data_IF_179682600703
#
_entry.id   IF_179682600703
#
_cell.length_a   1.000
_cell.length_b   1.000
_cell.length_c   1.000
_cell.angle_alpha   90.00
_cell.angle_beta   90.00
_cell.angle_gamma   90.00
#
_symmetry.space_group_name_H-M   'P 1'
#
loop_
_entity.id
_entity.type
_entity.pdbx_description
1 polymer ?
#
# COMPACT_ATOMS: atom_id res chain seq x y z
N UNK A 1 -12.95 10.13 5.74
CA UNK A 1 -11.56 10.50 5.96
C UNK A 1 -11.11 11.36 7.34
N UNK A 2 -11.00 10.92 8.19
CA UNK A 2 -10.50 12.06 9.37
C UNK A 2 -8.88 12.03 9.22
N UNK A 3 -8.67 13.25 8.21
CA UNK A 3 -7.04 12.96 8.21
C UNK A 3 -6.22 13.26 9.49
N UNK A 4 -6.67 14.42 10.21
CA UNK A 4 -5.87 15.02 11.17
C UNK A 4 -5.67 13.35 12.67
N UNK A 5 -6.73 12.19 12.52
CA UNK A 5 -6.40 11.45 13.34
C UNK A 5 -5.49 10.60 12.60
N UNK A 6 -5.92 9.88 11.54
CA UNK A 6 -5.25 8.43 10.80
C UNK A 6 -3.76 9.00 10.30
N UNK A 7 -3.39 10.33 10.05
CA UNK A 7 -2.00 10.16 9.66
C UNK A 7 -0.89 10.08 10.73
N UNK A 8 -1.20 11.06 11.62
CA UNK A 8 -0.13 10.87 13.22
C UNK A 8 -0.31 9.40 13.64
N UNK A 9 -1.64 8.73 13.48
CA UNK A 9 -1.39 7.11 14.48
C UNK A 9 -1.10 6.60 12.96
N UNK A 10 -1.12 6.47 11.96
CA UNK A 10 -0.39 5.45 10.71
C UNK A 10 1.15 5.90 11.27
N UNK A 11 1.62 6.91 10.85
CA UNK A 11 3.01 7.13 11.27
C UNK A 11 3.91 7.04 12.29
N UNK A 12 3.68 7.51 13.83
CA UNK A 12 3.47 6.61 14.83
C UNK A 12 3.42 5.20 15.20
N UNK A 13 2.21 4.47 14.72
CA UNK A 13 1.84 3.28 14.87
C UNK A 13 2.68 2.58 13.87
N UNK A 14 2.83 2.94 12.51
CA UNK A 14 3.25 2.05 11.57
C UNK A 14 4.96 1.98 11.68
N UNK A 15 5.67 3.30 12.14
CA UNK A 15 7.34 3.31 12.74
C UNK A 15 6.74 2.15 13.98
N UNK A 16 6.38 2.24 14.76
CA UNK A 16 6.64 1.43 16.17
C UNK A 16 6.80 -0.04 15.56
N UNK A 17 5.56 -0.30 14.69
CA UNK A 17 5.47 -1.84 13.88
C UNK A 17 6.53 -2.22 13.32
N UNK A 18 7.15 -1.55 12.46
CA UNK A 18 8.19 -1.64 11.72
C UNK A 18 9.64 -1.91 12.58
N UNK A 19 9.83 -0.51 13.36
CA UNK A 19 10.50 -0.45 13.75
C UNK A 19 11.18 -1.41 15.32
N UNK A 20 9.48 -2.00 15.73
CA UNK A 20 9.90 -3.77 16.33
C UNK A 20 9.80 -4.56 15.05
N UNK A 21 10.30 -5.09 14.61
CA UNK A 21 10.65 -5.78 13.33
C UNK A 21 9.83 -6.64 13.23
N UNK A 22 8.26 -6.46 13.58
CA UNK A 22 7.54 -6.90 13.05
C UNK A 22 7.15 -7.55 11.39
N UNK A 23 6.45 -8.66 11.11
CA UNK A 23 6.68 -8.95 9.54
C UNK A 23 5.18 -7.75 8.60
N UNK A 24 5.41 -6.83 8.49
CA UNK A 24 5.38 -5.58 7.92
C UNK A 24 5.31 -5.04 7.44
N UNK A 25 4.13 -4.90 6.26
CA UNK A 25 5.03 -3.87 5.15
C UNK A 25 4.84 -2.34 5.31
N UNK A 26 5.66 -1.56 4.70
CA UNK A 26 5.49 -0.22 4.97
C UNK A 26 4.42 0.44 3.48
N UNK A 27 3.84 -0.11 2.89
CA UNK A 27 2.97 0.24 1.98
C UNK A 27 1.74 0.73 2.31
N UNK A 28 0.92 -0.31 3.11
CA UNK A 28 -0.34 0.00 4.24
C UNK A 28 -0.24 1.02 4.65
N UNK A 29 0.65 1.57 5.25
CA UNK A 29 0.87 2.97 6.14
C UNK A 29 0.65 3.97 5.10
N UNK A 30 1.64 3.92 4.25
CA UNK A 30 1.45 5.21 3.28
C UNK A 30 0.19 5.25 2.19
N UNK A 31 0.09 4.44 1.30
CA UNK A 31 -1.39 4.41 1.11
C UNK A 31 -1.92 5.10 1.87
N UNK A 32 -2.31 4.39 2.64
CA UNK A 32 -3.33 5.10 4.30
C UNK A 32 -2.86 6.68 4.36
N UNK A 33 -1.76 6.92 4.23
CA UNK A 33 -1.28 8.74 5.39
C UNK A 33 -1.57 9.09 3.45
N UNK A 34 -0.91 8.61 2.62
CA UNK A 34 -1.42 9.64 0.95
C UNK A 34 -2.57 9.82 0.88
N UNK A 35 -3.47 9.06 1.22
CA UNK A 35 -4.92 8.89 0.54
C UNK A 35 -5.47 10.23 1.77
N UNK A 36 -5.15 10.26 3.23
CA UNK A 36 -5.43 11.67 4.00
C UNK A 36 -5.15 12.26 3.63
N UNK A 37 -3.61 12.98 3.10
CA UNK A 37 -3.00 13.88 2.80
C UNK A 37 -4.03 14.70 1.20
N UNK A 38 -4.39 13.66 0.62
CA UNK A 38 -5.22 14.09 -0.18
C UNK A 38 -6.65 14.73 0.01
N UNK A 39 -7.24 13.98 1.13
CA UNK A 39 -8.33 14.27 1.96
C UNK A 39 -8.01 15.78 2.26
N UNK A 40 -7.21 15.92 2.77
CA UNK A 40 -6.29 16.88 3.59
C UNK A 40 -6.17 18.26 2.65
N UNK A 41 -5.59 17.91 1.80
CA UNK A 41 -5.68 19.18 0.26
C UNK A 41 -7.12 19.62 0.26
N UNK A 42 -8.17 18.74 0.13
CA UNK A 42 -9.07 19.16 -0.34
C UNK A 42 -9.58 19.97 0.08
N UNK A 43 -9.91 19.81 1.85
CA UNK A 43 -9.98 20.33 2.93
C UNK A 43 -9.76 21.82 3.34
N UNK A 44 -8.06 21.85 3.24
CA UNK A 44 -7.64 23.33 3.23
C UNK A 44 -8.25 24.54 2.14
N UNK A 45 -8.18 23.38 0.54
CA UNK A 45 -8.64 24.26 -0.22
C UNK A 45 -9.78 24.90 -0.85
N UNK A 46 -10.47 23.82 0.44
CA UNK A 46 -12.13 24.14 0.61
C UNK A 46 -13.17 23.24 -1.11
N UNK A 47 -12.04 22.57 -1.46
CA UNK A 47 -12.34 22.05 -2.66
C UNK A 47 -14.17 21.32 -2.78
N UNK A 48 -14.85 21.99 -3.70
CA UNK A 48 -16.46 20.76 -3.03
C UNK A 48 -16.63 20.03 -4.39
N UNK A 49 -16.88 18.69 -4.48
CA UNK A 49 -17.26 17.82 -5.17
C UNK A 49 -16.78 16.38 -4.82
N UNK A 50 -17.67 15.64 -5.51
CA UNK A 50 -17.49 14.29 -5.42
C UNK A 50 -16.33 13.87 -6.16
N UNK A 51 -16.33 14.00 -7.05
CA UNK A 51 -15.01 14.11 -8.30
C UNK A 51 -13.59 14.47 -7.60
N UNK A 52 -13.28 15.59 -7.62
CA UNK A 52 -12.48 16.29 -7.21
C UNK A 52 -12.19 15.61 -5.75
N UNK A 53 -13.19 14.88 -4.47
CA UNK A 53 -12.47 14.25 -3.38
C UNK A 53 -11.92 13.02 -4.05
N UNK A 54 -13.23 12.24 -5.01
CA UNK A 54 -12.10 10.89 -5.26
C UNK A 54 -10.84 10.48 -6.14
N UNK A 55 -10.81 12.11 -6.82
CA UNK A 55 -9.51 12.33 -7.58
C UNK A 55 -8.17 12.65 -6.41
N UNK A 56 -8.42 13.15 -5.84
CA UNK A 56 -7.41 13.81 -4.82
C UNK A 56 -6.97 12.83 -3.64
N UNK A 57 -8.19 11.96 -3.23
CA UNK A 57 -7.45 10.41 -2.63
C UNK A 57 -6.62 9.38 -3.09
N UNK A 58 -7.05 9.48 -4.14
CA UNK A 58 -6.66 8.16 -5.69
C UNK A 58 -5.42 8.60 -5.80
N UNK A 59 -5.13 10.40 -5.88
CA UNK A 59 -3.62 10.58 -6.38
C UNK A 59 -3.01 10.59 -5.25
N UNK A 60 -3.29 10.36 -3.87
CA UNK A 60 -2.35 10.75 -2.65
C UNK A 60 -2.23 9.08 -2.08
N UNK A 61 -3.36 8.24 -2.82
CA UNK A 61 -3.21 6.87 -2.18
C UNK A 61 -2.23 5.71 -3.51
N UNK A 62 -2.08 6.86 -4.37
CA UNK A 62 -0.96 6.42 -5.68
C UNK A 62 0.32 6.91 -5.21
N UNK A 63 0.16 8.39 -4.82
CA UNK A 63 1.41 8.69 -4.23
C UNK A 63 2.17 8.46 -3.19
N UNK A 64 1.38 7.36 -2.26
CA UNK A 64 1.95 6.75 -1.14
C UNK A 64 2.36 5.52 -1.41
N UNK A 65 1.78 4.87 -2.15
CA UNK A 65 2.23 3.59 -2.92
C UNK A 65 3.74 3.58 -3.96
N UNK A 66 3.89 4.94 -4.66
CA UNK A 66 4.88 5.37 -5.24
C UNK A 66 6.05 4.96 -4.74
N UNK A 67 5.76 5.91 -3.36
CA UNK A 67 7.11 6.40 -2.53
C UNK A 67 7.52 5.32 -1.52
N UNK A 68 6.35 4.28 -1.20
CA UNK A 68 6.75 2.93 -0.57
C UNK A 68 7.89 1.45 -1.76
N UNK A 69 8.01 2.18 -2.92
CA UNK A 69 8.86 1.62 -3.46
C UNK A 69 9.51 1.51 -4.62
N UNK A 70 9.61 3.08 -5.08
CA UNK A 70 10.14 4.02 -6.19
C UNK A 70 9.72 3.60 -7.14
N UNK A 71 8.81 3.32 -7.28
CA UNK A 71 7.96 3.02 -8.60
C UNK A 71 6.58 3.57 -8.75
N UNK A 72 6.31 4.45 -10.11
CA UNK A 72 5.60 5.33 -10.37
C UNK A 72 5.02 4.39 -10.84
N UNK A 73 5.27 3.55 -11.93
CA UNK A 73 4.11 3.17 -12.51
C UNK A 73 3.19 2.15 -11.97
N UNK A 74 3.59 0.88 -10.83
CA UNK A 74 3.31 0.55 -10.31
C UNK A 74 1.65 0.81 -9.46
N UNK A 75 2.32 2.21 -9.25
CA UNK A 75 1.62 3.04 -8.12
C UNK A 75 0.25 3.97 -9.18
N UNK A 76 0.29 4.10 -10.27
CA UNK A 76 -0.61 4.15 -10.95
C UNK A 76 -1.20 3.22 -11.38
N UNK A 77 -0.76 2.15 -11.77
CA UNK A 77 -1.72 0.87 -12.02
C UNK A 77 -2.47 0.26 -10.92
N UNK A 78 -2.30 -0.03 -9.55
CA UNK A 78 -2.55 0.45 -8.68
C UNK A 78 -3.82 0.25 -8.51
N UNK A 79 -4.25 2.02 -8.90
CA UNK A 79 -5.47 2.60 -8.89
C UNK A 79 -6.07 2.35 -9.84
N UNK A 80 -5.64 1.87 -10.98
CA UNK A 80 -6.35 1.85 -12.23
C UNK A 80 -7.02 0.82 -12.21
N UNK A 81 -6.42 -0.47 -11.58
CA UNK A 81 -6.88 -1.65 -12.20
C UNK A 81 -7.31 -2.25 -10.38
N UNK A 82 -6.92 -2.18 -9.13
CA UNK A 82 -7.25 -2.26 -7.68
C UNK A 82 -8.58 -1.84 -7.10
N UNK A 83 -7.94 -0.35 -7.43
CA UNK A 83 -9.29 0.64 -6.70
C UNK A 83 -10.27 1.22 -7.23
N UNK A 84 -10.23 0.59 -8.78
CA UNK A 84 -11.52 1.03 -9.44
C UNK A 84 -12.51 0.97 -9.06
N UNK A 85 -13.24 0.10 -8.53
CA UNK A 85 -14.07 0.22 -7.89
C UNK A 85 -14.90 1.23 -6.87
N UNK A 86 -13.79 1.84 -6.13
CA UNK A 86 -13.54 2.84 -4.91
C UNK A 86 -13.64 4.11 -5.63
N UNK A 87 -12.98 4.31 -6.54
CA UNK A 87 -12.93 5.33 -7.65
C UNK A 87 -13.66 6.07 -8.79
N UNK A 88 -14.19 7.16 -8.47
CA UNK A 88 -14.89 7.29 -10.46
C UNK A 88 -13.46 7.57 -11.34
N UNK A 89 -13.54 7.30 -12.55
CA UNK A 89 -12.79 7.43 -13.27
C UNK A 89 -13.10 8.52 -14.47
N UNK A 90 -11.93 9.52 -14.66
CA UNK A 90 -12.19 10.41 -15.80
C UNK A 90 -10.96 10.46 -16.00
N UNK A 91 -10.63 10.60 -17.24
CA UNK A 91 -9.20 11.27 -18.09
C UNK A 91 -8.34 12.28 -16.99
N UNK A 92 -9.43 12.97 -16.41
CA UNK A 92 -8.49 14.13 -15.57
C UNK A 92 -8.12 13.79 -14.11
N UNK A 93 -8.96 12.52 -13.85
CA UNK A 93 -8.36 12.52 -12.85
C UNK A 93 -6.90 11.25 -13.01
N UNK A 94 -7.09 10.78 -14.12
CA UNK A 94 -5.81 9.74 -14.00
C UNK A 94 -4.26 10.72 -14.27
N UNK A 95 -4.58 12.58 -15.20
CA UNK A 95 -3.73 13.17 -15.17
C UNK A 95 -3.53 13.09 -13.74
N UNK A 96 -4.03 13.93 -13.02
CA UNK A 96 -3.69 13.97 -11.35
C UNK A 96 -3.42 13.04 -11.04
N UNK A 97 -3.44 11.91 -10.70
CA UNK A 97 -2.88 10.32 -10.38
C UNK A 97 -1.27 10.58 -10.64
N UNK A 98 -1.00 10.61 -12.07
CA UNK A 98 0.32 10.76 -12.85
C UNK A 98 1.56 11.71 -12.42
N UNK A 99 0.62 13.25 -12.30
CA UNK A 99 1.22 14.28 -11.63
C UNK A 99 1.58 14.22 -10.09
N UNK A 100 0.84 13.27 -9.39
CA UNK A 100 1.37 12.98 -8.46
C UNK A 100 2.22 12.08 -7.29
N UNK A 101 1.97 11.18 -8.17
CA UNK A 101 3.11 9.81 -8.46
C UNK A 101 4.18 10.39 -9.29
N UNK A 102 4.48 11.27 -9.79
CA UNK A 102 5.96 11.78 -10.42
C UNK A 102 6.25 12.01 -9.47
N UNK A 103 5.47 13.50 -9.11
CA UNK A 103 6.29 14.36 -7.30
C UNK A 103 6.67 13.34 -6.99
N UNK A 104 5.91 12.84 -6.32
CA UNK A 104 5.93 11.56 -4.58
C UNK A 104 7.45 10.94 -5.11
N UNK A 105 7.48 10.45 -6.49
CA UNK A 105 8.65 9.43 -6.98
C UNK A 105 10.51 10.88 -7.52
N UNK A 106 9.73 11.98 -7.38
CA UNK A 106 10.75 13.02 -7.55
C UNK A 106 11.61 13.19 -5.91
N UNK A 107 10.07 13.23 -5.05
CA UNK A 107 10.30 13.73 -3.64
C UNK A 107 11.85 12.75 -3.07
N UNK A 108 10.79 11.21 -3.06
CA UNK A 108 11.25 9.75 -2.68
C UNK A 108 12.95 9.80 -3.02
N UNK A 109 13.41 9.93 -4.39
CA UNK A 109 14.59 10.28 -5.25
C UNK A 109 15.43 11.10 -4.34
N UNK A 110 14.96 12.53 -4.25
CA UNK A 110 15.90 13.38 -4.00
C UNK A 110 16.62 13.18 -2.21
N UNK A 111 15.52 12.35 -1.57
CA UNK A 111 16.37 11.45 -0.06
C UNK A 111 17.07 10.49 0.21
N UNK A 112 16.46 9.48 -1.01
CA UNK A 112 16.73 8.03 -0.81
C UNK A 112 17.86 7.69 -1.68
N UNK A 113 17.44 8.52 -2.98
CA UNK A 113 18.29 8.07 -4.32
C UNK A 113 17.57 7.74 -5.50
N UNK A 114 18.08 7.56 -6.63
CA UNK A 114 17.20 6.86 -7.79
C UNK A 114 17.73 5.79 -8.06
N UNK A 115 18.26 4.51 -7.05
CA UNK A 115 18.16 3.30 -7.15
C UNK A 115 17.03 2.97 -7.39
N UNK A 116 16.47 1.39 -7.84
CA UNK A 116 16.27 0.73 -7.71
C UNK A 116 15.96 -0.19 -6.12
N UNK A 117 14.73 -0.10 -5.30
CA UNK A 117 15.02 -0.90 -4.35
C UNK A 117 15.69 -2.48 -4.27
N UNK A 118 15.23 -2.76 -5.15
CA UNK A 118 16.98 -4.21 -5.58
C UNK A 118 16.58 -3.97 -6.95
N UNK A 119 17.85 -4.08 -7.26
CA UNK A 119 19.14 -4.35 -8.40
C UNK A 119 19.15 -5.06 -8.76
N UNK A 120 18.24 -6.01 -10.02
CA UNK A 120 18.97 -7.43 -10.23
C UNK A 120 19.29 -7.05 -11.35
N UNK A 121 20.78 -7.77 -11.86
CA UNK A 121 21.18 -7.75 -13.02
C UNK A 121 20.46 -8.61 -14.12
N UNK A 122 21.45 -8.27 -15.66
CA UNK A 122 20.69 -8.69 -16.51
C UNK A 122 21.10 -9.98 -16.72
N UNK A 123 19.81 -11.25 -16.00
CA UNK A 123 19.66 -12.26 -16.44
C UNK A 123 19.82 -12.83 -17.62
N UNK A 124 20.12 -14.08 -17.97
CA UNK A 124 20.09 -14.43 -19.13
C UNK A 124 18.51 -14.31 -19.88
N UNK A 125 18.37 -14.30 -21.67
CA UNK A 125 17.42 -14.61 -22.22
C UNK A 125 16.46 -15.64 -21.53
N UNK A 126 15.42 -16.02 -21.55
CA UNK A 126 14.76 -16.86 -21.38
C UNK A 126 14.16 -17.65 -22.84
N UNK A 127 14.50 -18.91 -23.40
CA UNK A 127 14.19 -19.32 -24.86
C UNK A 127 12.58 -19.83 -24.57
N UNK A 128 12.24 -19.65 -25.93
CA UNK A 128 10.51 -19.92 -25.90
C UNK A 128 10.03 -21.57 -25.29
N UNK A 129 10.86 -22.36 -25.27
CA UNK A 129 10.56 -23.52 -25.08
C UNK A 129 10.65 -23.61 -23.63
N UNK A 130 11.21 -22.76 -22.56
CA UNK A 130 10.95 -22.55 -21.31
C UNK A 130 9.33 -22.12 -20.92
N UNK A 131 8.95 -21.49 -21.61
CA UNK A 131 7.93 -20.68 -21.07
C UNK A 131 6.92 -21.36 -20.87
N UNK A 132 6.18 -22.53 -20.68
CA UNK A 132 5.66 -23.32 -20.04
C UNK A 132 6.09 -23.38 -18.70
N UNK A 133 7.14 -23.45 -18.12
CA UNK A 133 7.24 -23.70 -16.88
C UNK A 133 6.61 -21.97 -16.12
N UNK A 134 6.96 -20.64 -16.22
CA UNK A 134 6.16 -20.05 -16.06
C UNK A 134 4.61 -19.60 -16.24
N UNK A 135 3.95 -20.81 -17.06
CA UNK A 135 2.45 -20.93 -16.52
C UNK A 135 2.31 -21.90 -15.61
N UNK A 136 2.92 -23.20 -15.35
CA UNK A 136 3.10 -23.78 -14.28
C UNK A 136 3.24 -23.41 -13.10
N UNK A 137 4.36 -22.32 -12.97
CA UNK A 137 4.48 -21.20 -11.87
C UNK A 137 3.46 -20.09 -11.44
N UNK A 138 2.77 -19.81 -12.24
CA UNK A 138 1.90 -18.94 -12.33
C UNK A 138 0.52 -19.74 -11.62
N UNK A 139 0.02 -20.72 -12.16
CA UNK A 139 -1.07 -21.94 -11.46
C UNK A 139 -0.41 -22.32 -10.16
N UNK A 140 0.74 -22.29 -9.75
CA UNK A 140 1.30 -22.71 -8.33
C UNK A 140 1.27 -21.57 -7.61
N UNK A 141 1.50 -20.54 -7.74
CA UNK A 141 1.55 -19.12 -6.92
C UNK A 141 0.01 -18.82 -7.15
N UNK A 142 -1.10 -18.77 -8.09
CA UNK A 142 -2.63 -18.93 -8.17
C UNK A 142 -3.42 -19.43 -7.29
N UNK A 143 -2.58 -20.78 -6.54
CA UNK A 143 -3.23 -21.59 -5.54
C UNK A 143 -2.59 -21.45 -4.26
N UNK A 144 -1.56 -21.27 -4.16
CA UNK A 144 -0.60 -20.52 -3.11
C UNK A 144 -1.40 -19.20 -2.41
N UNK A 145 -2.06 -18.37 -3.55
CA UNK A 145 -2.42 -16.89 -3.22
C UNK A 145 -4.04 -17.15 -2.76
N UNK A 146 -4.92 -18.25 -3.03
CA UNK A 146 -5.94 -18.68 -2.70
C UNK A 146 -6.05 -19.09 -1.18
N UNK A 147 -5.11 -19.91 -0.63
CA UNK A 147 -4.95 -20.45 0.74
C UNK A 147 -4.32 -19.22 1.62
N UNK A 148 -3.09 -18.62 1.04
CA UNK A 148 -2.98 -17.36 1.63
C UNK A 148 -3.98 -16.76 2.13
N UNK A 149 -4.65 -16.50 1.17
CA UNK A 149 -6.15 -15.31 1.49
C UNK A 149 -6.92 -16.09 2.66
N UNK A 150 -7.23 -17.07 2.72
CA UNK A 150 -8.03 -18.18 3.24
C UNK A 150 -7.62 -17.97 4.78
N UNK A 151 -6.50 -18.54 5.06
CA UNK A 151 -4.98 -17.98 5.94
C UNK A 151 -5.66 -16.59 6.69
N UNK A 152 -5.13 -15.74 6.11
CA UNK A 152 -5.50 -14.11 6.71
C UNK A 152 -7.24 -14.16 7.13
N UNK A 153 -7.82 -15.09 6.80
CA UNK A 153 -9.49 -14.21 6.61
C UNK A 153 -9.49 -15.30 8.07
N UNK A 154 -9.04 -16.58 7.90
CA UNK A 154 -8.87 -17.49 9.34
C UNK A 154 -8.31 -16.87 10.57
N UNK A 155 -7.30 -16.21 10.39
CA UNK A 155 -6.60 -15.75 11.27
C UNK A 155 -7.09 -14.29 11.98
N UNK A 156 -7.37 -13.83 11.01
CA UNK A 156 -8.66 -12.60 11.83
C UNK A 156 -9.43 -12.47 12.68
N UNK A 157 -10.36 -14.05 11.77
CA UNK A 157 -11.37 -14.42 12.81
C UNK A 157 -11.24 -14.84 14.84
N UNK A 158 -9.55 -15.57 14.17
CA UNK A 158 -9.60 -16.42 15.04
C UNK A 158 -8.69 -15.56 16.27
N UNK A 159 -8.11 -13.79 15.71
CA UNK A 159 -7.31 -13.09 16.65
C UNK A 159 -9.02 -11.83 17.00
N UNK A 160 -9.94 -12.12 16.47
CA UNK A 160 -11.28 -10.99 16.68
C UNK A 160 -11.80 -11.76 17.99
N UNK A 161 -12.07 -13.77 17.92
CA UNK A 161 -12.20 -14.08 18.83
C UNK A 161 -11.64 -14.15 20.24
N UNK A 162 -10.27 -14.01 19.75
CA UNK A 162 -9.45 -14.15 20.78
C UNK A 162 -9.23 -12.95 22.01
N UNK A 163 -9.46 -11.27 21.27
CA UNK A 163 -9.05 -10.48 22.10
C UNK A 163 -11.02 -9.76 22.15
N UNK A 164 -11.86 -10.44 22.15
CA UNK A 164 -13.20 -10.35 22.42
C UNK A 164 -13.37 -9.28 22.85
N UNK A 165 -12.98 -8.08 21.62
CA UNK A 165 -13.22 -6.42 21.80
C UNK A 165 -12.77 -5.67 23.03
N UNK A 166 -11.34 -6.54 23.77
CA UNK A 166 -10.72 -5.71 25.05
C UNK A 166 -9.20 -5.23 24.24
N UNK A 167 -9.60 -3.88 24.36
CA UNK A 167 -8.35 -3.36 23.62
C UNK A 167 -7.34 -3.41 24.31
N UNK A 168 -7.06 -3.99 25.91
CA UNK A 168 -5.73 -4.49 26.58
C UNK A 168 -5.26 -5.75 25.81
N UNK A 169 -6.15 -6.57 25.90
CA UNK A 169 -5.58 -7.94 24.93
C UNK A 169 -4.93 -7.54 23.75
N UNK A 170 -5.68 -6.65 22.76
CA UNK A 170 -5.14 -6.70 21.48
C UNK A 170 -3.59 -6.05 21.68
N UNK A 171 -3.35 -4.96 22.55
CA UNK A 171 -1.96 -4.36 23.05
C UNK A 171 -1.10 -5.40 23.24
N UNK A 172 -2.09 -6.28 24.29
CA UNK A 172 -0.25 -7.37 24.71
C UNK A 172 -0.18 -8.53 23.74
N UNK A 173 -1.35 -8.83 23.14
CA UNK A 173 -1.12 -9.63 22.02
C UNK A 173 0.26 -9.22 20.91
N UNK A 174 -0.28 -7.91 20.88
CA UNK A 174 0.13 -7.30 19.46
C UNK A 174 1.94 -6.88 20.06
N UNK A 175 1.96 -6.43 21.62
CA UNK A 175 3.29 -6.38 21.64
C UNK A 175 4.55 -8.28 22.09
N UNK A 176 3.42 -9.14 22.42
CA UNK A 176 3.98 -10.37 22.40
C UNK A 176 4.39 -10.40 21.33
N UNK A 177 3.51 -10.61 20.08
CA UNK A 177 3.69 -10.94 18.71
C UNK A 177 5.25 -9.65 18.21
N UNK A 178 4.91 -8.75 18.45
CA UNK A 178 6.21 -7.97 17.75
C UNK A 178 7.42 -8.10 18.60
N UNK A 179 7.82 -8.84 19.94
CA UNK A 179 8.53 -9.26 20.19
C UNK A 179 9.35 -10.55 20.84
N UNK A 180 8.22 -11.60 20.21
CA UNK A 180 8.97 -12.82 19.37
C UNK A 180 9.22 -12.65 18.04
N UNK A 181 8.55 -12.08 16.99
CA UNK A 181 8.87 -12.35 15.79
C UNK A 181 9.56 -10.99 15.17
N UNK A 182 9.92 -10.19 15.61
CA UNK A 182 10.67 -8.94 15.63
C UNK A 182 12.19 -8.90 16.19
#
# INVERSE_FOLDING_TARGET
VRWWRVIPVKFIGGMGTLGAGMVLGREGPTVQMGGNVGRMVLDALRIRGAEARHTLLATGAAAGLSAAFNAPLAGILFIIEEMRPQFRYNLISIKAVFIGVIMSSVVFQLFNGQGAVIAVDKLSSAPINTLWLYLVLGAIFGAVGVGFNALIFRTQDMFARLHGGRMRNVLLMGGLLGGVCG
#
